data_IF_419677158474
#
_entry.id   IF_419677158474
#
_cell.length_a   1.000
_cell.length_b   1.000
_cell.length_c   1.000
_cell.angle_alpha   90.00
_cell.angle_beta   90.00
_cell.angle_gamma   90.00
#
_symmetry.space_group_name_H-M   'P 1'
#
loop_
_entity.id
_entity.type
_entity.pdbx_description
1 polymer ?
#
# COMPACT_ATOMS: atom_id res chain seq x y z
N UNK A 1 36.17 23.97 -1.79
CA UNK A 1 34.57 23.71 -2.10
C UNK A 1 34.46 24.56 -0.25
N UNK A 2 33.74 25.63 -0.39
CA UNK A 2 33.04 26.48 1.08
C UNK A 2 32.05 25.82 2.03
N UNK A 3 32.15 26.10 2.98
CA UNK A 3 31.58 25.45 3.98
C UNK A 3 30.12 26.32 4.05
N UNK A 4 29.71 27.05 3.26
CA UNK A 4 28.66 27.16 2.66
C UNK A 4 27.99 26.58 1.64
N UNK A 5 28.29 25.90 1.01
CA UNK A 5 28.01 25.13 0.13
C UNK A 5 27.48 23.77 0.75
N UNK A 6 28.21 23.47 1.82
CA UNK A 6 27.56 22.36 2.39
C UNK A 6 26.06 22.47 3.44
N UNK A 7 26.22 23.81 3.80
CA UNK A 7 25.19 24.32 4.68
C UNK A 7 23.81 24.42 3.61
N UNK A 8 23.88 25.08 2.25
CA UNK A 8 22.98 25.10 1.39
C UNK A 8 22.34 23.36 0.97
N UNK A 9 23.43 22.77 0.61
CA UNK A 9 23.56 21.45 0.11
C UNK A 9 22.43 20.49 1.37
N UNK A 10 22.90 20.49 2.58
CA UNK A 10 22.74 19.95 3.62
C UNK A 10 20.69 20.58 3.77
N UNK A 11 20.70 21.44 3.83
CA UNK A 11 19.02 21.96 3.86
C UNK A 11 17.95 21.88 3.06
N UNK A 12 19.00 21.89 1.49
CA UNK A 12 18.10 21.48 0.40
C UNK A 12 17.82 19.93 0.30
N UNK A 13 18.63 19.04 0.62
CA UNK A 13 18.04 17.75 1.03
C UNK A 13 17.89 17.33 2.34
N UNK A 14 17.80 17.87 3.22
CA UNK A 14 16.93 17.63 4.47
C UNK A 14 15.36 17.98 4.13
N UNK A 15 14.73 18.98 3.51
CA UNK A 15 13.86 19.93 3.12
C UNK A 15 13.26 18.33 2.20
N UNK A 16 14.01 18.14 1.43
CA UNK A 16 13.32 17.06 0.10
C UNK A 16 13.00 15.39 0.64
N UNK A 17 14.08 14.96 1.74
CA UNK A 17 13.73 13.81 2.28
C UNK A 17 12.32 14.17 3.55
N UNK A 18 11.84 15.33 3.78
CA UNK A 18 10.78 15.86 4.33
C UNK A 18 9.36 15.52 3.77
N UNK A 19 9.54 15.94 2.67
CA UNK A 19 8.57 16.13 1.68
C UNK A 19 8.05 14.87 1.09
N UNK A 20 9.19 14.02 0.63
CA UNK A 20 8.75 12.71 0.40
C UNK A 20 8.17 11.90 1.86
N UNK A 21 8.61 11.93 3.11
CA UNK A 21 8.19 11.13 3.96
C UNK A 21 6.31 11.23 4.11
N UNK A 22 6.08 13.17 4.23
CA UNK A 22 5.28 13.42 4.26
C UNK A 22 4.37 13.03 3.27
N UNK A 23 4.42 13.06 1.64
CA UNK A 23 3.31 11.93 0.60
C UNK A 23 3.35 10.75 0.91
N UNK A 24 4.47 9.66 0.95
CA UNK A 24 4.14 8.61 1.85
C UNK A 24 3.11 8.50 2.51
N UNK A 25 3.15 9.07 3.93
CA UNK A 25 2.53 9.07 5.21
C UNK A 25 1.41 8.66 4.18
N UNK A 26 0.54 9.98 3.77
CA UNK A 26 -0.36 10.43 2.98
C UNK A 26 -1.20 9.89 2.31
N UNK A 27 0.04 8.79 1.38
CA UNK A 27 -0.16 7.55 0.18
C UNK A 27 -1.05 6.24 1.38
N UNK A 28 -0.18 5.74 2.44
CA UNK A 28 -0.35 4.94 3.30
C UNK A 28 -1.87 5.24 4.01
N UNK A 29 -2.00 6.80 4.60
CA UNK A 29 -3.18 6.79 5.18
C UNK A 29 -4.55 6.61 4.16
N UNK A 30 -4.55 6.85 2.65
CA UNK A 30 -5.45 6.82 1.65
C UNK A 30 -5.84 5.11 1.33
N UNK A 31 -4.34 4.31 1.58
CA UNK A 31 -4.35 2.72 1.44
C UNK A 31 -5.41 2.09 2.32
N UNK A 32 -5.02 2.48 3.46
CA UNK A 32 -5.61 2.36 4.51
C UNK A 32 -7.25 2.74 4.75
N UNK A 33 -7.56 3.74 4.50
CA UNK A 33 -8.89 3.52 4.44
C UNK A 33 -9.49 2.92 3.41
N UNK A 34 -9.07 2.96 2.10
CA UNK A 34 -9.48 1.68 1.17
C UNK A 34 -9.42 0.27 1.79
N UNK A 35 -8.58 -0.02 2.58
CA UNK A 35 -8.34 -1.63 3.55
C UNK A 35 -9.76 -1.60 4.29
N UNK A 36 -10.05 -0.28 5.08
CA UNK A 36 -11.48 -0.17 5.89
C UNK A 36 -12.32 -0.53 5.12
N UNK A 37 -12.73 -0.17 3.57
CA UNK A 37 -13.64 -0.01 3.09
C UNK A 37 -14.07 -1.48 2.60
N UNK A 38 -13.09 -2.18 2.19
CA UNK A 38 -12.66 -3.71 2.01
C UNK A 38 -13.43 -4.52 2.96
N UNK A 39 -12.82 -4.28 4.18
CA UNK A 39 -13.34 -4.70 5.39
C UNK A 39 -14.87 -4.93 5.37
N UNK A 40 -15.88 -3.64 4.90
CA UNK A 40 -17.31 -3.02 5.33
C UNK A 40 -17.94 -4.31 4.25
N UNK A 41 -17.42 -4.07 3.21
CA UNK A 41 -17.97 -5.48 2.38
C UNK A 41 -17.63 -6.57 2.69
N UNK A 42 -16.95 -6.96 2.89
CA UNK A 42 -16.76 -8.19 3.70
C UNK A 42 -17.56 -8.58 4.99
N UNK A 43 -18.09 -7.20 5.54
CA UNK A 43 -19.02 -7.49 6.26
C UNK A 43 -20.56 -7.50 6.00
N UNK A 44 -20.66 -6.87 4.98
CA UNK A 44 -21.69 -6.95 4.05
C UNK A 44 -22.14 -8.25 3.77
N UNK A 45 -21.06 -8.96 3.03
CA UNK A 45 -21.36 -9.97 2.15
C UNK A 45 -21.90 -10.85 3.51
N UNK A 46 -21.10 -11.18 4.49
CA UNK A 46 -21.61 -12.20 5.71
C UNK A 46 -22.87 -11.99 6.20
N UNK A 47 -22.88 -10.66 6.15
CA UNK A 47 -24.39 -10.48 6.78
C UNK A 47 -25.33 -11.29 6.02
N UNK A 48 -25.22 -10.56 4.70
CA UNK A 48 -26.15 -11.55 3.72
C UNK A 48 -26.32 -12.76 3.64
N UNK A 49 -25.34 -13.78 3.81
CA UNK A 49 -24.95 -14.98 3.57
C UNK A 49 -25.32 -15.55 5.10
N UNK A 50 -25.31 -14.96 5.64
CA UNK A 50 -26.20 -15.22 7.34
C UNK A 50 -27.54 -15.16 7.30
N UNK A 51 -28.16 -13.93 6.56
CA UNK A 51 -29.52 -14.08 6.75
C UNK A 51 -30.40 -14.70 5.72
N UNK A 52 -29.73 -14.73 4.92
CA UNK A 52 -29.92 -16.18 3.22
C UNK A 52 -30.05 -17.89 4.55
N UNK A 53 -28.56 -17.95 5.01
CA UNK A 53 -28.80 -19.24 5.56
C UNK A 53 -29.79 -19.16 6.99
N UNK A 54 -30.19 -18.42 7.47
CA UNK A 54 -31.33 -18.46 8.55
C UNK A 54 -32.65 -18.35 7.94
N UNK A 55 -32.75 -18.45 6.95
CA UNK A 55 -34.40 -18.02 6.39
C UNK A 55 -34.97 -16.79 6.98
N UNK A 56 -33.80 -15.77 7.59
CA UNK A 56 -34.07 -14.34 7.93
C UNK A 56 -34.35 -13.71 6.56
N UNK A 57 -34.17 -13.75 5.69
CA UNK A 57 -34.08 -12.71 4.25
C UNK A 57 -36.06 -12.77 3.96
N UNK A 58 -36.19 -11.96 4.47
CA UNK A 58 -37.58 -11.37 4.40
C UNK A 58 -38.17 -11.07 2.72
N UNK A 59 -37.53 -10.69 2.26
CA UNK A 59 -37.88 -10.27 0.73
C UNK A 59 -37.86 -10.93 -0.40
N UNK A 60 -37.52 -12.44 -0.37
CA UNK A 60 -37.12 -13.36 -1.46
C UNK A 60 -35.99 -12.80 -2.93
N UNK A 61 -35.06 -11.73 -2.33
CA UNK A 61 -34.40 -11.28 -3.20
C UNK A 61 -33.67 -12.54 -3.36
N UNK A 62 -32.91 -13.02 -4.37
CA UNK A 62 -31.62 -12.97 -4.71
C UNK A 62 -30.72 -12.34 -4.12
N UNK A 63 -29.86 -13.85 -3.45
CA UNK A 63 -28.70 -13.25 -2.75
C UNK A 63 -27.20 -12.50 -3.73
N UNK A 64 -27.21 -11.29 -3.89
CA UNK A 64 -26.62 -10.56 -4.64
C UNK A 64 -25.75 -9.45 -3.83
N UNK A 65 -24.59 -10.12 -3.94
CA UNK A 65 -22.86 -9.51 -3.67
C UNK A 65 -22.42 -9.34 -4.60
N UNK A 66 -22.66 -9.68 -6.04
CA UNK A 66 -21.59 -9.11 -7.40
C UNK A 66 -21.08 -7.61 -6.89
N UNK A 67 -21.80 -6.81 -6.77
CA UNK A 67 -21.63 -5.36 -6.54
C UNK A 67 -20.10 -5.36 -5.55
N UNK A 68 -20.23 -5.66 -4.47
CA UNK A 68 -20.03 -5.96 -3.35
C UNK A 68 -18.28 -6.77 -3.90
N UNK A 69 -18.43 -7.81 -4.46
CA UNK A 69 -16.89 -7.91 -4.76
C UNK A 69 -16.07 -7.71 -6.31
N UNK A 70 -17.33 -6.55 -6.86
CA UNK A 70 -16.35 -6.00 -7.66
C UNK A 70 -15.89 -4.66 -7.50
N UNK A 71 -16.33 -4.22 -6.20
CA UNK A 71 -15.90 -2.89 -5.56
C UNK A 71 -14.72 -3.39 -4.69
N UNK A 72 -14.90 -4.39 -3.87
CA UNK A 72 -13.74 -5.04 -3.42
C UNK A 72 -12.05 -5.17 -4.31
N UNK A 73 -12.16 -5.95 -5.52
CA UNK A 73 -11.47 -5.68 -6.60
C UNK A 73 -11.24 -4.95 -6.83
N UNK A 74 -12.22 -3.76 -7.41
CA UNK A 74 -11.62 -1.91 -7.74
C UNK A 74 -10.38 -1.67 -6.58
N UNK A 75 -10.83 -1.87 -5.14
CA UNK A 75 -10.43 -1.19 -4.13
C UNK A 75 -8.76 -1.76 -3.89
N UNK A 76 -8.68 -3.59 -3.80
CA UNK A 76 -7.27 -3.88 -3.97
C UNK A 76 -6.54 -3.95 -4.71
N UNK A 77 -7.02 -3.28 -6.55
CA UNK A 77 -6.22 -2.75 -7.30
C UNK A 77 -5.82 -1.73 -6.85
N UNK A 78 -6.70 -0.57 -6.69
CA UNK A 78 -6.12 0.58 -6.38
C UNK A 78 -5.25 0.83 -5.07
N UNK A 79 -5.07 -0.10 -3.82
CA UNK A 79 -4.09 -0.19 -2.88
C UNK A 79 -2.78 -0.68 -3.71
N UNK A 80 -2.79 -1.69 -4.24
CA UNK A 80 -1.40 -1.61 -5.12
C UNK A 80 -1.35 -0.89 -5.22
N UNK A 81 -1.60 0.01 -6.61
CA UNK A 81 -1.21 1.02 -7.19
C UNK A 81 -0.12 1.95 -6.27
N UNK A 82 -1.13 2.73 -5.27
CA UNK A 82 -0.55 3.34 -4.11
C UNK A 82 0.12 2.70 -3.50
N UNK A 83 0.70 0.91 -3.19
CA UNK A 83 1.73 0.19 -2.36
C UNK A 83 2.96 0.83 -4.22
N UNK A 84 2.74 0.51 -5.34
CA UNK A 84 3.95 0.90 -5.98
C UNK A 84 4.42 2.61 -5.89
N UNK A 85 3.40 3.23 -5.93
CA UNK A 85 3.84 4.59 -5.56
C UNK A 85 4.49 4.95 -4.51
N UNK A 86 4.25 4.09 -3.08
CA UNK A 86 5.13 4.42 -2.11
C UNK A 86 6.22 3.75 -2.26
N UNK A 87 6.73 3.08 -2.60
CA UNK A 87 7.94 2.21 -2.96
C UNK A 87 8.95 3.36 -4.12
N UNK A 88 8.22 3.83 -5.25
CA UNK A 88 9.00 4.59 -6.12
C UNK A 88 9.85 5.90 -5.02
N UNK A 89 8.55 6.27 -4.27
CA UNK A 89 9.03 7.31 -3.48
C UNK A 89 9.73 7.22 -2.19
N UNK A 90 9.46 6.35 -1.84
CA UNK A 90 10.85 5.69 -0.61
C UNK A 90 11.78 5.51 -1.28
N UNK A 91 12.18 5.20 -3.06
CA UNK A 91 13.17 4.67 -2.94
C UNK A 91 13.90 3.34 -3.07
N UNK A 92 12.68 2.35 -2.59
CA UNK A 92 12.85 1.08 -2.07
C UNK A 92 12.59 0.08 -3.23
N UNK A 93 12.84 -1.14 -2.52
CA UNK A 93 13.02 -2.48 -3.80
C UNK A 93 12.52 -3.59 -2.85
N UNK A 94 11.83 -4.72 -3.39
CA UNK A 94 11.40 -5.82 -2.76
C UNK A 94 12.84 -6.69 -2.64
N UNK A 95 13.10 -7.23 -1.59
CA UNK A 95 13.93 -8.27 -1.45
C UNK A 95 13.34 -9.58 -1.67
N UNK A 96 13.88 -11.00 -2.05
CA UNK A 96 12.39 -12.09 -2.23
C UNK A 96 12.20 -13.03 -0.82
N UNK A 97 13.30 -12.14 0.30
CA UNK A 97 12.46 -12.43 1.56
C UNK A 97 11.42 -11.60 2.08
N UNK A 98 10.68 -10.79 1.58
CA UNK A 98 9.67 -9.74 1.54
C UNK A 98 9.92 -8.60 2.36
N UNK A 99 11.05 -8.34 2.56
CA UNK A 99 11.39 -6.90 3.16
C UNK A 99 11.64 -5.89 2.40
N UNK A 100 11.05 -4.79 2.21
CA UNK A 100 11.62 -3.36 1.37
C UNK A 100 12.86 -2.97 2.11
N UNK A 101 13.82 -3.32 1.23
CA UNK A 101 15.07 -2.08 1.06
C UNK A 101 15.65 -1.04 0.30
N UNK A 102 16.57 -0.43 0.28
CA UNK A 102 16.74 0.77 -0.35
C UNK A 102 17.14 0.75 -1.65
N UNK A 103 16.74 1.15 -3.13
CA UNK A 103 17.15 0.50 -4.61
C UNK A 103 18.19 -0.05 -4.57
N UNK A 104 19.53 1.11 -4.03
CA UNK A 104 20.54 0.75 -4.53
C UNK A 104 21.47 0.11 -3.21
N UNK A 105 20.71 -0.78 -2.54
CA UNK A 105 21.30 -2.13 -1.83
C UNK A 105 21.61 -2.22 -2.35
N UNK A 106 23.07 -3.28 -2.42
CA UNK A 106 23.48 -4.46 -2.97
C UNK A 106 23.27 -5.84 -1.75
N UNK A 107 22.88 -5.51 -1.19
CA UNK A 107 22.44 -7.23 -0.41
C UNK A 107 20.84 -6.35 0.66
N UNK A 108 20.46 -7.63 0.73
CA UNK A 108 19.35 -7.47 2.12
C UNK A 108 19.86 -7.27 3.23
N UNK A 109 19.70 -6.38 4.17
CA UNK A 109 20.41 -6.17 5.71
C UNK A 109 19.68 -7.45 6.54
N UNK A 110 18.15 -8.09 5.72
CA UNK A 110 17.53 -8.69 6.59
C UNK A 110 17.85 -10.21 6.54
N UNK A 111 18.13 -10.33 5.01
CA UNK A 111 17.98 -12.16 4.79
C UNK A 111 19.64 -12.57 3.80
N UNK A 112 20.78 -11.37 3.81
CA UNK A 112 21.88 -11.60 3.00
C UNK A 112 21.60 -11.48 1.67
N UNK A 113 20.27 -12.02 1.11
CA UNK A 113 20.29 -11.54 -0.21
C UNK A 113 21.34 -10.67 -1.45
N UNK A 114 21.79 -11.19 -2.53
CA UNK A 114 22.73 -10.13 -2.90
C UNK A 114 21.93 -10.17 -4.20
N UNK A 115 21.87 -8.70 -4.07
CA UNK A 115 20.99 -8.07 -5.29
C UNK A 115 22.19 -8.24 -6.93
N UNK A 116 21.52 -9.14 -7.43
CA UNK A 116 22.40 -8.82 -9.06
C UNK A 116 22.72 -7.21 -9.56
N UNK A 117 23.62 -6.88 -9.99
CA UNK A 117 23.43 -5.46 -10.60
C UNK A 117 22.93 -5.95 -12.10
N UNK A 118 21.86 -4.90 -12.07
CA UNK A 118 21.34 -4.78 -13.14
C UNK A 118 21.87 -3.68 -14.35
N UNK A 119 22.62 -4.34 -15.21
CA UNK A 119 22.75 -3.67 -16.29
C UNK A 119 22.44 -2.26 -16.89
#
# INVERSE_FOLDING_TARGET
MSFMDKVKSGFSEAGSKAKTLVEVNKLKMQSGGKQKEIEQHYRDIGRIVFLAANNRDSEGKKWDYHSNIEEILRLENEIQELKKQIKLLANEKDCECGKAVPIDARFCSSCGHTFSEVD
#
